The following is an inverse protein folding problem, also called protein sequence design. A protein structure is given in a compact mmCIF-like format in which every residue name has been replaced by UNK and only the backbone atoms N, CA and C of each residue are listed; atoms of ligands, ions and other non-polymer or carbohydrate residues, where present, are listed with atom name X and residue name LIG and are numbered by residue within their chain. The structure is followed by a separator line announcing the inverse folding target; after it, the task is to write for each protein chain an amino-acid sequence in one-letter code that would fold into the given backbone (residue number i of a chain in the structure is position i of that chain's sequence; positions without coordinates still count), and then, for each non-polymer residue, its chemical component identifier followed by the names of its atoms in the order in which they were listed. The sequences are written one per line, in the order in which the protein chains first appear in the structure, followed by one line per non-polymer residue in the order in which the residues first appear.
data_IF_832652969018
#
_entry.id   IF_832652969018
#
_cell.length_a   1.000
_cell.length_b   1.000
_cell.length_c   1.000
_cell.angle_alpha   90.00
_cell.angle_beta   90.00
_cell.angle_gamma   90.00
#
_symmetry.space_group_name_H-M   'P 1'
#
loop_
_entity.id
_entity.type
_entity.pdbx_description
1 polymer ?
#
# COMPACT_ATOMS: atom_id res chain seq x y z
N UNK A 1 24.41 21.01 18.76
CA UNK A 1 23.15 22.51 19.01
C UNK A 1 21.76 21.51 18.68
N UNK A 2 22.10 20.64 18.03
CA UNK A 2 20.34 20.19 17.34
C UNK A 2 20.32 18.88 18.52
N UNK A 3 20.82 18.49 18.92
CA UNK A 3 20.30 16.99 20.07
C UNK A 3 19.85 17.41 21.50
N UNK A 4 20.18 19.01 21.95
CA UNK A 4 19.50 19.47 22.87
C UNK A 4 18.22 20.41 22.82
N UNK A 5 17.70 20.65 21.47
CA UNK A 5 16.45 21.02 21.28
C UNK A 5 15.57 19.62 21.31
N UNK A 6 15.94 18.50 20.56
CA UNK A 6 15.07 17.54 20.35
C UNK A 6 14.35 16.73 21.72
N UNK A 7 15.07 17.08 23.22
CA UNK A 7 14.67 16.70 24.34
C UNK A 7 13.38 17.16 25.22
N UNK A 8 13.54 18.55 24.82
CA UNK A 8 11.85 19.68 24.73
C UNK A 8 11.31 19.03 24.31
N UNK A 9 11.13 18.36 23.39
CA UNK A 9 9.33 18.40 22.15
C UNK A 9 9.07 16.97 23.30
N UNK A 10 7.39 16.80 23.25
CA UNK A 10 7.54 15.77 23.78
C UNK A 10 7.40 14.99 22.84
N UNK A 11 7.44 13.67 23.40
CA UNK A 11 6.87 12.38 22.24
C UNK A 11 6.00 12.48 21.14
N UNK A 12 6.28 12.37 20.23
CA UNK A 12 5.54 12.36 18.50
C UNK A 12 4.46 11.29 19.08
N UNK A 13 2.86 11.22 19.16
CA UNK A 13 2.37 10.56 19.30
C UNK A 13 2.93 9.28 18.72
N UNK A 14 2.99 8.20 19.21
CA UNK A 14 3.03 6.78 17.90
C UNK A 14 1.78 7.12 17.10
N UNK A 15 1.64 6.84 15.81
CA UNK A 15 0.24 6.51 14.92
C UNK A 15 -0.28 5.10 15.72
N UNK A 16 -1.78 5.21 15.29
CA UNK A 16 -2.52 3.95 15.42
C UNK A 16 -1.66 3.18 14.88
N UNK A 17 -2.05 1.63 15.68
CA UNK A 17 -1.28 0.78 14.16
C UNK A 17 -1.88 0.77 13.01
N UNK A 18 -2.86 1.13 12.38
CA UNK A 18 -3.45 1.33 11.50
C UNK A 18 -3.25 2.30 10.80
N UNK A 19 -2.21 3.60 11.19
CA UNK A 19 -1.84 4.73 10.41
C UNK A 19 -0.35 4.51 9.76
N UNK A 20 0.03 3.91 10.76
CA UNK A 20 1.66 3.06 11.01
C UNK A 20 1.57 1.95 9.04
N UNK A 21 0.58 1.29 9.23
CA UNK A 21 0.34 0.98 7.95
C UNK A 21 -0.04 1.30 6.52
N UNK A 22 -0.18 2.77 6.61
CA UNK A 22 -0.68 3.41 5.46
C UNK A 22 0.62 3.68 4.56
N UNK A 23 0.52 3.29 3.58
CA UNK A 23 1.54 3.27 2.07
C UNK A 23 1.50 4.54 1.93
N UNK A 24 -0.15 5.37 1.48
CA UNK A 24 -0.61 6.29 0.30
C UNK A 24 -1.27 6.59 -0.02
N UNK A 25 -2.13 7.64 -0.71
CA UNK A 25 -2.95 8.17 -1.42
C UNK A 25 -3.05 7.89 -2.79
N UNK A 26 -4.25 7.34 -3.51
CA UNK A 26 -4.55 7.10 -4.52
C UNK A 26 -4.60 8.63 -5.24
N UNK A 27 -3.61 8.39 -6.11
CA UNK A 27 -3.89 9.49 -6.96
C UNK A 27 -4.42 9.77 -8.51
N UNK A 28 -4.73 8.89 -8.97
CA UNK A 28 -5.14 8.39 -10.52
C UNK A 28 -5.56 6.55 -10.67
N UNK A 29 -5.70 6.78 -11.52
CA UNK A 29 -5.65 5.36 -12.20
C UNK A 29 -7.30 4.99 -12.96
N UNK A 30 -7.16 3.44 -13.10
CA UNK A 30 -8.70 3.43 -13.98
C UNK A 30 -8.65 1.49 -13.51
N UNK A 31 -10.02 1.48 -13.76
CA UNK A 31 -10.16 -0.19 -13.33
C UNK A 31 -9.65 -1.20 -14.40
N UNK A 32 -8.81 -0.70 -15.82
CA UNK A 32 -8.18 -1.37 -16.61
C UNK A 32 -6.39 -1.31 -16.66
N UNK A 33 -6.58 -0.09 -16.13
CA UNK A 33 -4.58 -0.13 -16.18
C UNK A 33 -4.36 -0.02 -14.46
N UNK A 34 -5.32 -0.04 -13.52
CA UNK A 34 -4.90 -0.05 -12.25
C UNK A 34 -4.95 1.17 -11.49
N UNK A 35 -4.48 1.61 -9.89
CA UNK A 35 -4.29 3.00 -9.31
C UNK A 35 -2.80 3.18 -9.07
N UNK A 36 -2.44 4.19 -9.76
CA UNK A 36 -1.23 5.54 -9.41
C UNK A 36 -1.50 5.26 -8.09
N UNK A 37 -1.13 5.66 -6.95
CA UNK A 37 -0.45 5.24 -5.38
C UNK A 37 0.92 6.36 -5.46
N UNK A 38 0.35 7.24 -4.79
CA UNK A 38 1.32 8.47 -3.98
C UNK A 38 2.19 7.94 -2.77
N UNK A 39 3.15 7.09 -2.42
CA UNK A 39 3.69 6.78 -1.09
C UNK A 39 3.43 8.05 -0.37
N UNK A 40 3.41 7.80 0.98
CA UNK A 40 4.10 8.44 2.07
C UNK A 40 5.34 9.00 2.28
N UNK A 41 6.12 9.93 2.63
CA UNK A 41 7.34 10.36 2.19
C UNK A 41 7.69 9.70 3.69
N UNK A 42 7.21 9.14 4.84
CA UNK A 42 7.59 8.12 5.38
C UNK A 42 8.37 6.63 5.21
N UNK A 43 7.59 6.09 3.63
CA UNK A 43 7.61 4.95 3.26
C UNK A 43 8.90 4.82 2.83
N UNK A 44 10.19 3.62 2.90
CA UNK A 44 11.12 3.70 2.45
C UNK A 44 10.87 2.54 1.15
N UNK A 45 10.73 3.05 -0.08
CA UNK A 45 10.72 2.28 -1.02
C UNK A 45 11.47 1.40 -1.52
N UNK A 46 12.50 1.01 -0.90
CA UNK A 46 13.26 -0.59 -0.97
C UNK A 46 12.82 -1.37 -0.15
N UNK A 47 11.75 -1.25 0.85
CA UNK A 47 10.83 -1.96 2.08
C UNK A 47 9.67 -2.39 1.32
N UNK A 48 9.44 -2.09 -0.24
CA UNK A 48 8.05 -2.39 -0.89
C UNK A 48 8.90 -3.40 -2.12
N UNK A 49 7.91 -4.34 -2.37
CA UNK A 49 7.92 -5.60 -3.19
C UNK A 49 6.67 -5.86 -4.30
N UNK A 50 6.77 -5.81 -5.19
CA UNK A 50 5.63 -6.25 -6.27
C UNK A 50 4.89 -7.58 -5.59
N UNK A 51 4.10 -7.83 -5.87
CA UNK A 51 3.01 -8.84 -5.68
C UNK A 51 2.62 -9.14 -3.69
N UNK A 52 3.11 -7.82 -3.00
CA UNK A 52 2.45 -7.66 -1.75
C UNK A 52 0.84 -7.36 -2.29
N UNK A 53 0.63 -7.77 -0.90
CA UNK A 53 -1.01 -7.43 -1.43
C UNK A 53 -1.60 -6.23 -0.35
N UNK A 54 -2.58 -5.49 -0.91
CA UNK A 54 -2.93 -4.05 0.07
C UNK A 54 -4.40 -4.09 -0.20
N UNK A 55 -4.72 -3.16 0.76
CA UNK A 55 -5.99 -2.49 0.76
C UNK A 55 -6.11 -1.22 0.93
N UNK A 56 -7.08 -0.66 -0.63
CA UNK A 56 -7.72 0.74 -0.44
C UNK A 56 -9.24 0.85 0.12
N UNK A 57 -8.76 1.89 1.02
CA UNK A 57 -10.40 2.13 1.57
C UNK A 57 -11.12 3.06 1.21
N UNK A 58 -12.08 2.55 0.66
CA UNK A 58 -13.25 3.68 0.28
C UNK A 58 -14.24 3.67 1.21
N UNK A 59 -15.01 4.69 1.07
CA UNK A 59 -15.67 5.02 1.92
C UNK A 59 -16.90 3.89 2.40
N UNK A 60 -17.37 3.23 2.08
CA UNK A 60 -18.34 2.12 2.17
C UNK A 60 -17.78 0.59 1.96
N UNK A 61 -16.68 0.84 1.14
CA UNK A 61 -15.98 -0.30 0.31
C UNK A 61 -14.32 -0.35 0.61
N UNK A 62 -13.89 -2.02 1.25
CA UNK A 62 -12.34 -1.90 0.54
C UNK A 62 -12.33 -2.76 -0.54
N UNK A 63 -11.26 -2.21 -1.41
CA UNK A 63 -10.67 -2.62 -2.77
C UNK A 63 -9.26 -3.19 -2.00
N UNK A 64 -9.34 -4.93 -2.28
CA UNK A 64 -8.31 -5.77 -2.19
C UNK A 64 -7.54 -5.69 -3.62
N UNK A 65 -6.25 -5.47 -3.63
CA UNK A 65 -5.47 -5.72 -4.69
C UNK A 65 -3.93 -5.82 -4.33
N UNK A 66 -3.22 -6.05 -5.22
CA UNK A 66 -2.24 -6.28 -5.41
C UNK A 66 -1.31 -5.47 -5.65
N UNK A 67 0.22 -4.92 -5.48
CA UNK A 67 0.87 -4.16 -5.90
C UNK A 67 1.81 -4.51 -7.50
N UNK A 68 1.27 -4.05 -8.28
CA UNK A 68 2.12 -4.31 -9.67
C UNK A 68 3.40 -3.71 -10.27
N UNK A 69 3.73 -2.54 -9.58
CA UNK A 69 4.75 -1.86 -10.17
C UNK A 69 5.05 -1.14 -9.10
N UNK A 70 6.53 -0.59 -9.06
CA UNK A 70 6.76 0.35 -8.33
C UNK A 70 7.85 0.93 -8.81
N UNK A 71 7.66 2.58 -8.70
CA UNK A 71 8.21 3.83 -9.89
C UNK A 71 9.02 5.05 -8.62
N UNK A 72 9.29 5.21 -9.31
CA UNK A 72 10.54 6.88 -8.80
C UNK A 72 9.54 7.77 -9.45
N UNK A 73 8.76 8.85 -9.02
CA UNK A 73 8.45 9.78 -10.11
C UNK A 73 8.66 11.09 -9.17
N UNK A 74 8.57 12.09 -10.29
CA UNK A 74 8.91 13.90 -9.74
C UNK A 74 8.08 14.64 -10.35
N UNK A 75 7.55 15.27 -9.48
CA UNK A 75 6.60 16.54 -9.95
C UNK A 75 7.16 17.45 -11.42
N UNK A 76 8.64 17.73 -11.14
CA UNK A 76 9.12 18.46 -11.80
C UNK A 76 9.97 17.78 -12.21
N UNK A 77 10.27 17.80 -14.05
CA UNK A 77 11.16 17.11 -15.07
C UNK A 77 12.32 17.92 -14.75
N UNK A 78 12.74 19.02 -14.37
CA UNK A 78 13.74 19.53 -14.08
C UNK A 78 14.89 19.23 -13.29
N UNK A 79 14.00 18.28 -12.20
CA UNK A 79 14.76 17.57 -11.71
C UNK A 79 15.07 16.63 -11.14
N UNK A 80 14.95 15.18 -12.37
CA UNK A 80 15.42 14.75 -13.10
C UNK A 80 16.54 14.78 -13.70
N UNK A 81 16.72 16.09 -14.42
CA UNK A 81 17.54 16.93 -15.34
C UNK A 81 18.62 17.34 -14.79
N UNK A 82 18.98 18.05 -13.64
CA UNK A 82 19.38 18.13 -12.52
C UNK A 82 19.27 17.86 -11.40
N UNK A 83 19.49 16.75 -10.94
CA UNK A 83 19.44 16.10 -10.07
C UNK A 83 20.20 17.27 -8.72
N UNK A 84 19.77 17.20 -7.49
CA UNK A 84 20.07 18.32 -6.43
C UNK A 84 20.87 17.54 -5.93
N UNK A 85 22.17 17.85 -5.14
CA UNK A 85 23.18 17.40 -4.23
C UNK A 85 22.84 16.31 -3.27
N UNK A 86 23.10 15.52 -3.21
CA UNK A 86 22.07 14.44 -2.43
C UNK A 86 23.00 14.72 -0.72
N UNK A 87 24.32 14.82 -0.91
CA UNK A 87 25.14 15.68 0.83
C UNK A 87 24.28 16.67 1.15
N UNK A 88 23.24 17.52 0.87
CA UNK A 88 23.02 18.56 1.03
C UNK A 88 21.78 18.53 1.57
N UNK A 89 21.56 18.29 3.14
CA UNK A 89 20.04 18.41 3.74
C UNK A 89 18.93 19.03 3.58
N UNK A 90 19.74 20.29 3.45
CA UNK A 90 18.23 21.33 3.04
C UNK A 90 17.60 21.24 1.90
N UNK A 91 18.09 20.87 1.13
CA UNK A 91 17.78 21.24 -0.50
C UNK A 91 17.16 19.48 -0.35
N UNK A 92 17.49 18.35 0.04
CA UNK A 92 16.96 17.14 0.12
C UNK A 92 15.34 17.44 0.85
N UNK A 93 15.45 17.70 1.99
CA UNK A 93 14.00 18.15 2.83
C UNK A 93 13.20 18.84 2.21
N UNK A 94 14.01 20.21 1.51
CA UNK A 94 12.76 20.72 0.77
C UNK A 94 12.35 19.79 -1.17
N UNK A 95 12.95 18.38 -1.45
CA UNK A 95 12.48 18.11 -2.11
C UNK A 95 11.79 16.97 -2.02
N UNK A 96 12.07 16.10 -1.13
CA UNK A 96 11.70 15.09 -0.44
C UNK A 96 9.56 15.17 -0.57
N UNK A 97 9.24 14.19 -1.14
CA UNK A 97 7.53 14.54 -0.64
C UNK A 97 6.97 15.53 -1.65
N UNK A 98 7.34 17.05 -2.42
CA UNK A 98 6.91 17.41 -3.30
C UNK A 98 7.19 17.56 -4.52
N UNK A 99 8.65 17.57 -4.34
CA UNK A 99 9.58 17.26 -5.94
C UNK A 99 9.86 16.10 -6.23
N UNK A 100 9.86 14.91 -5.44
CA UNK A 100 10.26 14.05 -6.00
C UNK A 100 9.40 12.87 -4.50
N UNK A 101 8.86 11.86 -5.12
CA UNK A 101 8.37 10.80 -4.41
C UNK A 101 8.28 9.61 -5.26
N UNK A 102 7.75 7.97 -3.78
CA UNK A 102 7.55 6.80 -4.81
C UNK A 102 6.22 7.46 -5.05
N UNK A 103 6.31 6.33 -5.95
CA UNK A 103 4.34 5.71 -6.64
C UNK A 103 4.48 4.32 -6.63
N UNK A 104 3.76 3.78 -6.17
CA UNK A 104 2.92 2.19 -6.22
C UNK A 104 1.88 2.25 -7.50
N UNK A 105 1.80 1.07 -8.28
CA UNK A 105 0.57 0.56 -8.98
C UNK A 105 -0.03 -0.19 -8.55
N UNK A 106 -1.34 0.03 -8.09
CA UNK A 106 -1.74 -1.74 -7.50
C UNK A 106 -3.11 -1.75 -8.63
N UNK A 107 -3.14 -3.10 -8.73
CA UNK A 107 -4.25 -3.59 -9.43
C UNK A 107 -5.31 -3.84 -8.30
N UNK A 108 -6.82 -3.59 -7.97
CA UNK A 108 -7.61 -3.71 -7.34
C UNK A 108 -8.20 -5.05 -8.22
N UNK A 109 -8.36 -5.98 -7.30
CA UNK A 109 -8.93 -7.72 -6.95
C UNK A 109 -10.07 -7.62 -6.79
N UNK A 110 -10.57 -7.18 -5.78
CA UNK A 110 -11.90 -7.68 -4.99
C UNK A 110 -12.23 -6.86 -4.56
N UNK A 111 -13.46 -6.53 -3.94
CA UNK A 111 -14.27 -5.88 -3.32
C UNK A 111 -14.58 -6.44 -2.34
N UNK A 112 -14.14 -5.78 -0.75
CA UNK A 112 -14.77 -6.57 0.49
C UNK A 112 -15.56 -5.42 1.04
N UNK A 113 -16.78 -5.79 1.11
CA UNK A 113 -17.53 -4.95 2.14
C UNK A 113 -18.42 -5.28 3.39
N UNK A 114 -18.53 -4.39 4.10
CA UNK A 114 -18.99 -4.43 5.41
C UNK A 114 -20.28 -5.24 5.92
N UNK A 115 -20.47 -6.07 6.56
CA UNK A 115 -21.30 -7.07 6.85
C UNK A 115 -21.64 -8.45 5.86
N UNK A 116 -20.54 -8.30 4.32
CA UNK A 116 -20.37 -9.40 3.37
C UNK A 116 -19.33 -10.28 4.04
N UNK A 117 -19.52 -11.52 4.08
CA UNK A 117 -18.46 -12.47 4.30
C UNK A 117 -18.07 -12.51 2.64
N UNK A 118 -18.36 -12.56 1.97
CA UNK A 118 -17.72 -12.66 0.38
C UNK A 118 -17.16 -11.66 -0.47
N UNK A 119 -15.86 -12.02 -0.07
CA UNK A 119 -15.70 -10.69 -1.79
C UNK A 119 -16.06 -11.05 -2.86
N UNK A 120 -16.24 -9.52 -3.74
CA UNK A 120 -16.98 -9.88 -4.95
C UNK A 120 -15.91 -9.39 -5.60
N UNK A 121 -16.00 -9.38 -7.16
CA UNK A 121 -15.11 -8.53 -8.45
C UNK A 121 -15.15 -7.43 -8.41
N UNK A 122 -13.59 -6.70 -8.35
CA UNK A 122 -14.15 -5.53 -8.31
C UNK A 122 -15.05 -4.95 -10.15
N UNK A 123 -15.50 -3.98 -9.87
CA UNK A 123 -16.68 -3.30 -10.88
C UNK A 123 -16.69 -2.20 -10.76
N UNK A 124 -15.71 -0.96 -10.14
CA UNK A 124 -15.62 -0.06 -9.78
C UNK A 124 -13.86 0.46 -9.25
N UNK A 125 -14.02 1.53 -8.69
CA UNK A 125 -12.80 2.21 -8.13
C UNK A 125 -12.81 3.06 -7.25
N UNK A 126 -11.67 3.16 -6.56
CA UNK A 126 -11.73 4.24 -5.32
C UNK A 126 -11.91 5.46 -5.62
N UNK A 127 -12.45 6.13 -4.55
CA UNK A 127 -12.17 7.62 -5.20
C UNK A 127 -11.08 8.13 -5.04
N UNK A 128 -10.33 9.51 -5.61
CA UNK A 128 -9.20 10.21 -5.45
C UNK A 128 -8.42 10.28 -3.79
N UNK A 129 -7.56 10.38 -3.86
CA UNK A 129 -7.44 10.49 -1.94
C UNK A 129 -7.66 9.17 -0.87
N UNK A 130 -8.29 7.78 -1.68
CA UNK A 130 -8.33 7.08 -0.85
C UNK A 130 -7.10 6.36 -0.77
N UNK A 131 -6.94 6.25 1.16
CA UNK A 131 -6.12 6.07 1.35
C UNK A 131 -5.75 4.19 1.47
N UNK A 132 -4.38 4.11 1.29
CA UNK A 132 -4.00 2.30 0.46
C UNK A 132 -3.02 2.14 2.14
N UNK A 133 -3.57 1.23 2.31
CA UNK A 133 -2.58 0.11 3.43
C UNK A 133 -2.19 -0.99 2.93
N UNK A 134 -0.73 -1.62 3.87
CA UNK A 134 -0.70 -3.09 3.81
C UNK A 134 -1.97 -3.49 4.42
N UNK A 135 -1.95 -4.45 3.45
CA UNK A 135 -2.73 -5.88 3.82
C UNK A 135 -2.73 -6.62 4.99
N UNK A 136 -3.72 -6.77 6.09
CA UNK A 136 -3.21 -7.50 7.24
C UNK A 136 -3.46 -9.10 6.69
N UNK A 137 -3.00 -9.80 7.55
CA UNK A 137 -2.99 -11.72 7.47
C UNK A 137 -4.51 -11.67 7.48
N UNK A 138 -5.20 -11.51 8.40
CA UNK A 138 -6.69 -11.67 8.33
C UNK A 138 -7.46 -11.21 6.91
N UNK A 139 -6.71 -10.35 6.75
CA UNK A 139 -7.60 -9.60 5.12
C UNK A 139 -7.31 -10.47 4.08
N UNK A 140 -6.20 -10.97 3.90
CA UNK A 140 -5.44 -11.73 2.94
C UNK A 140 -6.19 -13.26 3.12
N UNK A 141 -6.45 -13.84 4.06
CA UNK A 141 -7.09 -15.49 4.73
C UNK A 141 -8.14 -14.80 4.31
N UNK A 142 -9.08 -13.70 4.96
CA UNK A 142 -10.59 -13.46 4.34
C UNK A 142 -10.85 -13.92 2.46
N UNK A 143 -9.47 -13.31 1.73
CA UNK A 143 -9.64 -13.28 0.59
C UNK A 143 -10.20 -14.85 0.08
N UNK A 144 -8.92 -15.57 0.68
CA UNK A 144 -8.12 -16.76 0.12
C UNK A 144 -8.58 -17.98 0.72
N UNK A 145 -9.30 -17.95 1.88
CA UNK A 145 -9.85 -19.48 2.70
C UNK A 145 -10.86 -19.57 1.86
N UNK A 146 -10.93 -21.08 2.22
CA UNK A 146 -11.95 -22.03 1.94
C UNK A 146 -13.19 -21.57 2.39
N UNK A 147 -14.64 -21.23 1.96
CA UNK A 147 -15.97 -21.34 2.80
C UNK A 147 -16.29 -22.37 3.25
N UNK A 148 -16.27 -22.96 2.51
CA UNK A 148 -17.09 -24.43 3.38
C UNK A 148 -15.82 -25.39 4.29
N UNK A 149 -16.29 -26.02 4.86
CA UNK A 149 -15.24 -27.23 5.45
C UNK A 149 -15.33 -28.74 4.42
N UNK A 150 -16.10 -28.78 4.10
CA UNK A 150 -16.76 -29.86 2.86
C UNK A 150 -15.54 -29.16 1.75
N UNK A 151 -15.45 -28.25 1.45
CA UNK A 151 -14.36 -27.80 0.19
C UNK A 151 -12.97 -28.09 0.96
N UNK A 152 -12.60 -28.11 1.97
CA UNK A 152 -10.77 -27.94 2.31
C UNK A 152 -10.13 -29.23 2.04
N UNK A 153 -10.62 -30.14 2.02
CA UNK A 153 -10.40 -31.55 0.84
C UNK A 153 -9.89 -31.51 -0.52
N UNK A 154 -10.52 -30.31 -1.20
CA UNK A 154 -10.29 -30.05 -2.60
C UNK A 154 -9.37 -29.06 -2.93
N UNK A 155 -8.74 -28.24 -1.97
CA UNK A 155 -7.80 -27.56 -2.26
C UNK A 155 -6.36 -27.89 -1.96
N UNK A 156 -5.60 -27.43 -2.77
CA UNK A 156 -4.04 -27.61 -2.48
C UNK A 156 -3.46 -25.89 -2.19
N UNK A 157 -2.41 -26.08 -1.02
CA UNK A 157 -1.83 -25.32 -0.66
C UNK A 157 -0.84 -25.14 -1.40
N UNK A 158 -0.42 -23.98 -2.70
CA UNK A 158 0.49 -23.87 -3.18
C UNK A 158 1.87 -22.66 -2.98
N UNK A 159 1.53 -22.46 -1.84
CA UNK A 159 2.63 -21.56 -1.14
C UNK A 159 2.10 -20.07 -0.18
N UNK A 160 2.55 -19.43 0.16
CA UNK A 160 2.81 -17.97 1.45
C UNK A 160 2.41 -16.93 0.58
N UNK A 161 1.96 -15.77 0.74
CA UNK A 161 1.97 -14.77 0.35
C UNK A 161 3.43 -14.28 0.24
N UNK A 162 3.97 -13.08 -0.21
CA UNK A 162 5.13 -12.60 0.33
C UNK A 162 5.04 -12.11 1.73
N UNK A 163 6.25 -12.33 2.40
CA UNK A 163 6.40 -11.51 3.55
C UNK A 163 4.68 -11.69 4.76
N UNK A 164 4.57 -12.91 4.58
CA UNK A 164 3.12 -13.32 5.51
C UNK A 164 3.33 -14.56 5.19
N UNK A 165 4.33 -15.15 6.62
CA UNK A 165 4.49 -16.35 7.02
C UNK A 165 3.46 -16.84 7.40
N UNK A 166 2.82 -18.33 7.11
CA UNK A 166 1.89 -18.80 7.42
C UNK A 166 0.14 -18.11 7.50
N UNK A 167 0.38 -17.23 6.10
CA UNK A 167 -1.00 -17.41 5.62
C UNK A 167 -0.69 -18.25 4.18
N UNK A 168 -1.80 -18.96 3.97
CA UNK A 168 -1.90 -20.01 2.95
C UNK A 168 -2.57 -20.04 1.60
N UNK A 169 -1.80 -19.78 0.83
CA UNK A 169 -3.06 -19.73 -0.71
C UNK A 169 -3.33 -21.45 -0.97
N UNK A 170 -4.60 -21.49 -0.93
CA UNK A 170 -5.45 -22.31 -1.39
C UNK A 170 -5.69 -22.48 -3.21
N UNK A 171 -5.66 -23.32 -3.77
CA UNK A 171 -5.90 -23.50 -5.32
C UNK A 171 -6.69 -24.41 -5.07
N UNK A 172 -7.69 -24.27 -6.53
CA UNK A 172 -9.02 -25.37 -6.32
C UNK A 172 -9.20 -26.04 -7.61
#
# INVERSE_FOLDING_TARGET
MDQELEAFLPPRPRPPAEEARRLGLVVGGSLSEGLAVKLDPRIAIEGLAVGRYVVVRGGRRRFFGMITDIRLASADPGLARMPPDPDDPFIREMVAGIGVFGEIHVQPMLVLEEGSPVPRPVKSIPAHFAPVYEATEEEVDRVFRPRTREREDRYFVIGEPLDMPGVRIPLN
#
